data_IF_467700391246
#
_entry.id   IF_467700391246
#
_cell.length_a   1.000
_cell.length_b   1.000
_cell.length_c   1.000
_cell.angle_alpha   90.00
_cell.angle_beta   90.00
_cell.angle_gamma   90.00
#
_symmetry.space_group_name_H-M   'P 1'
#
loop_
_entity.id
_entity.type
_entity.pdbx_description
1 polymer ?
#
# COMPACT_ATOMS: atom_id res chain seq x y z
N UNK A 1 -10.42 12.67 0.64
CA UNK A 1 -9.44 12.15 1.61
C UNK A 1 -8.62 11.27 0.85
N UNK A 2 -7.62 10.87 1.58
CA UNK A 2 -6.64 10.17 1.30
C UNK A 2 -6.73 9.07 2.04
N UNK A 3 -6.71 7.63 1.13
CA UNK A 3 -6.65 6.15 1.83
C UNK A 3 -5.02 5.63 1.55
N UNK A 4 -4.54 4.42 2.72
CA UNK A 4 -3.84 4.12 2.54
C UNK A 4 -3.83 3.07 1.39
N UNK A 5 -2.37 2.68 0.50
CA UNK A 5 -2.53 1.71 -0.05
C UNK A 5 -2.40 0.24 0.29
N UNK A 6 -2.06 0.04 1.65
CA UNK A 6 -1.93 -1.19 3.07
C UNK A 6 -3.37 -1.09 3.75
N UNK A 7 -3.70 -2.49 3.16
CA UNK A 7 -5.13 -2.73 3.95
C UNK A 7 -5.60 -4.24 3.92
N UNK A 8 -6.70 -4.39 5.06
CA UNK A 8 -7.01 -5.51 5.27
C UNK A 8 -9.14 -5.33 5.35
N UNK A 9 -9.44 -6.91 4.66
CA UNK A 9 -10.58 -6.72 4.96
C UNK A 9 -11.06 -8.56 5.28
N UNK A 10 -12.06 -8.93 5.49
CA UNK A 10 -12.20 -10.19 5.40
C UNK A 10 -14.23 -10.34 5.92
N UNK A 11 -14.75 -11.11 5.36
CA UNK A 11 -16.52 -11.43 5.60
C UNK A 11 -16.39 -12.76 5.75
N UNK A 12 -16.94 -13.08 6.48
CA UNK A 12 -17.47 -14.91 6.93
C UNK A 12 -19.17 -14.87 6.92
N UNK A 13 -19.88 -15.24 6.21
CA UNK A 13 -21.03 -14.91 5.51
C UNK A 13 -22.02 -16.99 5.15
N UNK A 14 -23.00 -17.41 5.77
CA UNK A 14 -23.70 -18.12 4.96
C UNK A 14 -24.51 -17.77 4.49
N UNK A 15 -24.78 -18.24 2.94
CA UNK A 15 -25.70 -18.09 2.03
C UNK A 15 -25.94 -19.15 1.06
N UNK A 16 -27.51 -19.25 1.53
CA UNK A 16 -28.12 -20.38 0.81
C UNK A 16 -27.32 -21.98 1.06
N UNK A 17 -27.01 -21.50 2.16
CA UNK A 17 -26.45 -23.41 3.03
C UNK A 17 -24.91 -23.32 2.94
N UNK A 18 -24.44 -22.32 2.47
CA UNK A 18 -22.93 -22.60 1.94
C UNK A 18 -22.06 -20.81 2.64
N UNK A 19 -21.12 -21.17 3.47
CA UNK A 19 -20.02 -20.32 4.29
C UNK A 19 -19.25 -20.06 2.97
N UNK A 20 -19.38 -18.90 3.08
CA UNK A 20 -17.84 -18.17 2.05
C UNK A 20 -17.35 -17.29 2.94
N UNK A 21 -15.95 -16.94 3.03
CA UNK A 21 -14.73 -16.26 3.49
C UNK A 21 -14.10 -16.12 2.55
N UNK A 22 -14.57 -14.55 2.41
CA UNK A 22 -13.47 -13.60 1.71
C UNK A 22 -12.71 -12.84 2.60
N UNK A 23 -11.26 -13.21 2.36
CA UNK A 23 -10.57 -12.16 2.49
C UNK A 23 -9.33 -11.58 1.65
N UNK A 24 -9.31 -10.16 1.89
CA UNK A 24 -8.28 -9.30 1.04
C UNK A 24 -7.48 -8.71 1.81
N UNK A 25 -6.05 -8.62 1.42
CA UNK A 25 -4.69 -7.96 1.79
C UNK A 25 -4.55 -7.19 0.63
N UNK A 26 -3.69 -5.91 0.73
CA UNK A 26 -2.96 -5.05 0.03
C UNK A 26 -1.77 -4.84 0.49
N UNK A 27 -0.49 -4.59 -0.58
CA UNK A 27 0.55 -3.54 -0.12
C UNK A 27 0.67 -2.83 -0.96
N UNK A 28 1.60 -2.22 -0.66
CA UNK A 28 1.91 -1.29 -1.65
C UNK A 28 2.49 -1.73 -3.07
N UNK A 29 2.52 -1.26 -3.96
CA UNK A 29 2.85 -1.93 -5.48
C UNK A 29 2.80 -0.57 -6.77
N UNK A 30 3.40 -0.30 -7.89
CA UNK A 30 3.79 0.34 -8.40
C UNK A 30 2.33 0.59 -9.40
N UNK A 31 1.74 -0.51 -9.73
CA UNK A 31 0.83 -0.99 -10.41
C UNK A 31 -0.59 -1.55 -9.85
N UNK A 32 -1.32 -1.59 -9.97
CA UNK A 32 -2.32 -2.61 -9.54
C UNK A 32 -1.90 -3.90 -10.65
N UNK A 33 -1.65 -5.05 -9.03
CA UNK A 33 -1.72 -6.01 -9.51
C UNK A 33 -2.78 -6.79 -8.23
N UNK A 34 -3.43 -7.64 -9.27
CA UNK A 34 -4.79 -8.16 -8.07
C UNK A 34 -4.85 -10.22 -8.73
N UNK A 35 -4.18 -10.52 -7.58
CA UNK A 35 -4.36 -12.23 -7.29
C UNK A 35 -5.43 -12.75 -6.84
N UNK A 36 -6.25 -13.46 -7.30
CA UNK A 36 -7.58 -14.41 -6.55
C UNK A 36 -7.72 -15.51 -6.41
N UNK A 37 -7.28 -16.33 -5.64
CA UNK A 37 -7.29 -17.47 -5.10
C UNK A 37 -8.49 -17.83 -4.68
N UNK A 38 -9.28 -18.84 -5.68
CA UNK A 38 -10.61 -19.47 -5.42
C UNK A 38 -10.47 -20.96 -5.35
N UNK A 39 -11.56 -21.52 -5.01
CA UNK A 39 -11.58 -23.26 -5.65
C UNK A 39 -12.07 -23.27 -7.15
N UNK A 40 -11.73 -24.55 -7.56
CA UNK A 40 -12.42 -24.69 -8.75
C UNK A 40 -13.75 -24.37 -9.07
N UNK A 41 -14.40 -24.84 -8.29
CA UNK A 41 -16.01 -24.95 -8.56
C UNK A 41 -16.30 -23.33 -8.50
N UNK A 42 -15.70 -22.68 -8.49
CA UNK A 42 -16.14 -21.30 -8.59
C UNK A 42 -15.26 -20.43 -9.46
N UNK A 43 -14.49 -21.00 -10.02
CA UNK A 43 -13.96 -20.23 -11.31
C UNK A 43 -14.54 -19.46 -11.96
N UNK A 44 -15.11 -19.48 -12.63
CA UNK A 44 -16.10 -18.63 -13.27
C UNK A 44 -16.40 -17.48 -12.83
N UNK A 45 -15.98 -17.29 -11.45
CA UNK A 45 -16.42 -15.66 -10.95
C UNK A 45 -15.14 -15.42 -10.67
N UNK A 46 -13.65 -16.00 -11.16
CA UNK A 46 -12.67 -14.68 -11.14
C UNK A 46 -12.63 -13.39 -11.80
N UNK A 47 -12.93 -13.23 -13.05
CA UNK A 47 -12.95 -11.99 -13.63
C UNK A 47 -14.28 -11.12 -13.30
N UNK A 48 -14.65 -11.33 -12.59
CA UNK A 48 -15.63 -10.90 -11.40
C UNK A 48 -15.10 -10.09 -10.03
N UNK A 49 -14.84 -10.93 -9.72
CA UNK A 49 -14.10 -10.78 -8.44
C UNK A 49 -13.10 -9.62 -8.57
N UNK A 50 -12.37 -9.63 -9.91
CA UNK A 50 -11.01 -8.76 -10.29
C UNK A 50 -11.51 -7.47 -10.35
N UNK A 51 -13.20 -7.32 -10.96
CA UNK A 51 -13.44 -5.89 -11.64
C UNK A 51 -14.06 -5.29 -10.31
N UNK A 52 -14.49 -6.11 -9.62
CA UNK A 52 -14.69 -5.32 -7.89
C UNK A 52 -13.60 -4.85 -7.58
N UNK A 53 -12.49 -5.27 -7.39
CA UNK A 53 -11.55 -5.12 -6.83
C UNK A 53 -10.89 -4.36 -7.68
N UNK A 54 -10.65 -3.63 -9.04
CA UNK A 54 -10.29 -2.69 -9.69
C UNK A 54 -11.09 -1.49 -9.32
N UNK A 55 -12.40 -1.25 -9.44
CA UNK A 55 -13.00 -0.63 -8.61
C UNK A 55 -13.23 0.06 -8.02
N UNK A 56 -12.47 -0.09 -6.94
CA UNK A 56 -12.10 0.26 -5.41
C UNK A 56 -10.60 0.12 -5.07
N UNK A 57 -9.88 -0.41 -5.84
CA UNK A 57 -8.50 0.07 -5.83
C UNK A 57 -7.86 0.72 -7.33
N UNK A 58 -6.99 1.77 -7.17
CA UNK A 58 -6.34 2.04 -8.31
C UNK A 58 -5.21 1.93 -8.53
N UNK A 59 -4.24 1.27 -7.79
CA UNK A 59 -2.77 1.04 -7.30
C UNK A 59 -2.20 0.16 -6.11
N UNK A 60 -1.38 -0.47 -6.30
CA UNK A 60 -1.00 -1.73 -4.80
C UNK A 60 -1.03 -3.16 -5.62
N UNK A 61 -0.78 -3.70 -4.67
CA UNK A 61 -1.12 -5.58 -5.26
C UNK A 61 -1.84 -5.74 -3.86
N UNK A 62 -3.05 -6.47 -4.67
CA UNK A 62 -4.30 -6.92 -4.26
C UNK A 62 -3.99 -8.30 -3.75
N UNK A 63 -4.49 -9.62 -2.95
CA UNK A 63 -4.23 -10.72 -2.70
C UNK A 63 -5.76 -11.37 -2.20
N UNK A 64 -6.58 -11.83 -3.19
CA UNK A 64 -8.35 -11.77 -2.66
C UNK A 64 -7.66 -13.58 -2.68
N UNK A 65 -8.33 -14.34 -1.29
CA UNK A 65 -8.57 -15.59 -1.04
C UNK A 65 -9.92 -15.85 -0.68
N UNK A 66 -10.75 -16.54 -1.26
CA UNK A 66 -12.00 -16.98 -1.50
C UNK A 66 -11.90 -18.66 -0.93
N UNK A 67 -12.76 -18.49 0.55
CA UNK A 67 -13.19 -19.93 0.31
C UNK A 67 -14.53 -20.41 0.75
N UNK A 68 -14.96 -21.29 0.34
CA UNK A 68 -16.68 -21.93 0.45
C UNK A 68 -16.18 -23.18 0.93
N UNK A 69 -16.93 -23.60 2.09
CA UNK A 69 -17.58 -24.62 2.60
C UNK A 69 -19.01 -25.22 2.59
N UNK A 70 -19.66 -26.21 2.15
CA UNK A 70 -21.00 -26.48 2.04
C UNK A 70 -21.19 -27.20 3.37
N UNK A 71 -22.19 -26.81 3.91
CA UNK A 71 -22.53 -27.04 5.49
C UNK A 71 -23.71 -28.69 5.09
N UNK A 72 -24.23 -28.78 3.68
CA UNK A 72 -25.30 -29.85 3.27
C UNK A 72 -23.98 -30.83 2.85
N UNK A 73 -23.49 -31.65 3.40
CA UNK A 73 -22.86 -32.90 2.59
C UNK A 73 -23.54 -34.02 2.01
N UNK A 74 -24.47 -34.03 2.46
CA UNK A 74 -25.79 -34.49 1.94
C UNK A 74 -26.11 -34.72 0.64
N UNK A 75 -26.11 -33.75 -0.35
CA UNK A 75 -26.73 -33.72 -1.70
C UNK A 75 -25.84 -34.56 -2.75
N UNK A 76 -24.68 -35.45 -2.38
CA UNK A 76 -23.86 -36.50 -2.90
C UNK A 76 -25.38 -37.70 -3.54
N UNK A 77 -25.41 -37.71 -4.50
CA UNK A 77 -26.17 -39.08 -4.94
C UNK A 77 -25.25 -40.03 -5.63
N UNK A 78 -25.76 -41.07 -5.21
CA UNK A 78 -24.69 -42.43 -5.24
C UNK A 78 -25.61 -42.79 -6.02
N UNK A 79 -25.31 -43.16 -7.96
CA UNK A 79 -26.11 -44.11 -8.50
C UNK A 79 -25.41 -44.84 -9.25
N UNK A 80 -26.11 -46.09 -9.49
CA UNK A 80 -25.84 -47.58 -10.03
C UNK A 80 -25.73 -47.43 -11.38
N UNK A 81 -24.68 -47.94 -11.99
CA UNK A 81 -24.62 -48.01 -13.46
C UNK A 81 -24.93 -49.06 -13.90
N UNK A 82 -26.36 -49.13 -14.13
CA UNK A 82 -26.81 -50.62 -14.94
C UNK A 82 -25.62 -51.21 -15.80
N UNK A 83 -25.49 -50.60 -16.71
CA UNK A 83 -25.43 -50.74 -17.91
C UNK A 83 -23.95 -51.93 -17.87
N UNK A 84 -23.16 -51.19 -16.77
CA UNK A 84 -21.53 -50.87 -16.85
C UNK A 84 -21.37 -52.50 -15.89
N UNK A 85 -22.24 -52.59 -14.57
CA UNK A 85 -22.11 -53.37 -13.99
C UNK A 85 -23.13 -55.05 -14.60
N UNK A 86 -23.91 -54.89 -15.32
CA UNK A 86 -24.39 -56.12 -16.49
C UNK A 86 -23.05 -56.67 -17.33
N UNK A 87 -22.20 -55.53 -18.02
CA UNK A 87 -20.85 -55.79 -18.97
C UNK A 87 -20.29 -56.64 -17.75
N UNK A 88 -20.22 -56.60 -16.58
CA UNK A 88 -19.05 -57.15 -15.39
C UNK A 88 -19.68 -58.15 -15.34
N UNK A 89 -20.80 -58.98 -15.13
CA UNK A 89 -21.59 -59.75 -14.56
C UNK A 89 -21.29 -60.57 -15.16
N UNK A 90 -21.30 -60.61 -16.75
CA UNK A 90 -22.02 -60.84 -17.61
C UNK A 90 -20.42 -61.59 -18.06
N UNK A 91 -19.32 -60.67 -18.22
CA UNK A 91 -17.77 -61.16 -18.41
C UNK A 91 -17.48 -62.29 -17.22
N UNK A 92 -17.59 -61.79 -16.61
CA UNK A 92 -17.42 -62.41 -14.76
C UNK A 92 -18.41 -64.00 -15.02
N UNK A 93 -18.87 -64.03 -15.52
CA UNK A 93 -20.05 -65.53 -15.53
C UNK A 93 -18.98 -66.57 -16.82
N UNK A 94 -18.73 -65.88 -17.67
CA UNK A 94 -18.15 -66.33 -18.81
C UNK A 94 -16.71 -66.84 -18.19
N UNK A 95 -15.88 -66.34 -17.08
CA UNK A 95 -14.64 -66.87 -16.75
C UNK A 95 -15.48 -68.08 -16.03
N UNK A 96 -16.23 -68.23 -15.23
CA UNK A 96 -16.82 -69.84 -14.62
C UNK A 96 -17.02 -70.39 -15.54
N UNK A 97 -17.52 -70.30 -16.74
CA UNK A 97 -17.98 -71.16 -17.61
C UNK A 97 -17.06 -71.40 -18.07
N UNK A 98 -16.09 -70.64 -18.75
CA UNK A 98 -15.31 -71.04 -20.15
C UNK A 98 -13.66 -71.82 -19.31
N UNK A 99 -13.64 -70.91 -17.84
CA UNK A 99 -12.53 -71.27 -17.65
C UNK A 99 -12.63 -71.80 -15.83
N UNK A 100 -13.42 -72.51 -15.55
CA UNK A 100 -13.57 -73.23 -14.34
C UNK A 100 -13.20 -72.71 -13.24
N UNK A 101 -13.39 -71.13 -13.22
CA UNK A 101 -12.72 -70.13 -12.21
C UNK A 101 -14.06 -70.45 -11.32
N UNK A 102 -13.83 -70.38 -9.61
CA UNK A 102 -15.23 -70.32 -8.53
C UNK A 102 -15.32 -69.69 -8.45
N UNK A 103 -17.13 -69.52 -8.84
CA UNK A 103 -17.87 -68.43 -8.73
C UNK A 103 -17.95 -67.58 -7.38
N UNK A 104 -17.05 -66.63 -6.74
CA UNK A 104 -17.04 -65.38 -5.55
C UNK A 104 -17.85 -64.26 -6.27
N UNK A 105 -18.66 -63.89 -7.31
CA UNK A 105 -18.96 -62.98 -7.01
C UNK A 105 -20.32 -62.34 -6.04
N UNK A 106 -19.83 -61.40 -5.57
CA UNK A 106 -20.33 -60.79 -4.45
C UNK A 106 -20.78 -58.91 -4.25
N UNK A 107 -21.78 -58.82 -3.57
CA UNK A 107 -21.56 -57.29 -3.67
C UNK A 107 -20.31 -56.66 -3.49
N UNK A 108 -19.64 -57.05 -2.34
CA UNK A 108 -18.19 -56.86 -1.98
C UNK A 108 -17.10 -56.92 -3.38
N UNK A 109 -17.46 -57.85 -4.26
CA UNK A 109 -16.31 -57.61 -5.29
C UNK A 109 -17.03 -56.67 -6.40
N UNK A 110 -17.90 -56.32 -6.52
CA UNK A 110 -18.83 -55.97 -7.73
C UNK A 110 -18.42 -54.35 -7.73
N UNK A 111 -18.97 -53.75 -5.77
CA UNK A 111 -18.31 -52.45 -5.52
C UNK A 111 -17.50 -52.07 -5.88
N UNK A 112 -16.31 -52.77 -5.64
CA UNK A 112 -14.99 -52.17 -6.34
C UNK A 112 -14.73 -52.27 -7.52
N UNK A 113 -15.55 -52.42 -8.57
CA UNK A 113 -15.13 -52.26 -9.91
C UNK A 113 -14.86 -51.09 -10.35
N UNK A 114 -14.65 -50.52 -11.63
CA UNK A 114 -14.34 -49.16 -11.80
C UNK A 114 -15.75 -48.63 -12.92
N UNK A 115 -16.47 -47.41 -12.29
CA UNK A 115 -17.62 -46.87 -13.04
C UNK A 115 -19.03 -48.31 -12.40
N UNK A 116 -18.82 -49.13 -11.63
CA UNK A 116 -19.97 -49.20 -11.44
C UNK A 116 -20.72 -48.10 -10.59
N UNK A 117 -20.23 -47.20 -9.47
CA UNK A 117 -21.32 -46.29 -8.83
C UNK A 117 -20.42 -45.05 -10.02
N UNK A 118 -21.43 -43.72 -9.59
CA UNK A 118 -21.34 -42.73 -10.11
C UNK A 118 -21.60 -42.01 -8.80
N UNK A 119 -21.10 -41.34 -8.75
CA UNK A 119 -20.98 -39.84 -7.63
C UNK A 119 -21.78 -38.70 -8.33
N UNK A 120 -22.56 -38.88 -8.37
CA UNK A 120 -23.46 -37.31 -9.24
C UNK A 120 -23.31 -36.35 -7.82
N UNK A 121 -22.74 -35.31 -8.39
CA UNK A 121 -23.15 -33.78 -7.42
C UNK A 121 -24.13 -32.96 -7.85
N UNK A 122 -25.15 -32.25 -7.34
CA UNK A 122 -25.94 -31.46 -7.77
C UNK A 122 -25.75 -30.87 -9.06
N UNK A 123 -26.39 -30.27 -10.01
CA UNK A 123 -25.87 -29.00 -10.77
C UNK A 123 -26.30 -27.93 -9.68
N UNK A 124 -25.01 -26.81 -10.32
CA UNK A 124 -24.95 -25.80 -9.89
C UNK A 124 -25.35 -25.16 -10.41
N UNK A 125 -26.03 -23.94 -10.09
CA UNK A 125 -26.69 -22.47 -10.48
C UNK A 125 -25.37 -21.63 -10.18
N UNK A 126 -24.69 -21.62 -11.18
CA UNK A 126 -23.45 -20.92 -11.03
C UNK A 126 -23.59 -19.54 -11.06
N UNK A 127 -25.39 -18.70 -11.46
CA UNK A 127 -25.37 -17.50 -11.94
C UNK A 127 -25.77 -17.20 -10.06
N UNK A 128 -26.73 -17.99 -9.38
CA UNK A 128 -26.98 -18.00 -8.08
C UNK A 128 -25.57 -17.83 -7.42
N UNK A 129 -24.92 -18.78 -7.72
CA UNK A 129 -23.50 -19.11 -6.75
C UNK A 129 -22.66 -17.73 -6.81
N UNK A 130 -22.85 -17.22 -8.04
CA UNK A 130 -21.54 -16.02 -8.21
C UNK A 130 -22.42 -15.03 -7.94
N UNK A 131 -23.91 -15.06 -7.73
CA UNK A 131 -24.66 -13.41 -7.11
C UNK A 131 -24.10 -13.70 -5.08
N UNK A 132 -24.52 -15.19 -5.32
CA UNK A 132 -24.20 -15.11 -3.56
C UNK A 132 -22.77 -14.76 -3.43
N UNK A 133 -22.01 -15.26 -3.84
CA UNK A 133 -20.13 -14.82 -3.68
C UNK A 133 -20.05 -13.31 -3.66
N UNK A 134 -20.59 -12.71 -4.65
CA UNK A 134 -20.45 -11.42 -4.56
C UNK A 134 -21.09 -10.66 -3.45
N UNK A 135 -21.99 -10.51 -3.33
CA UNK A 135 -22.58 -10.20 -2.17
C UNK A 135 -21.56 -10.43 -0.61
N UNK A 136 -20.85 -11.47 -0.61
CA UNK A 136 -19.32 -10.87 0.74
C UNK A 136 -18.23 -10.26 0.12
N UNK A 137 -18.20 -10.78 -1.15
CA UNK A 137 -17.23 -9.97 -1.98
C UNK A 137 -16.98 -8.71 -2.01
N UNK A 138 -18.29 -8.03 -2.03
CA UNK A 138 -18.58 -6.27 -1.63
C UNK A 138 -18.73 -6.12 0.01
N UNK A 139 -18.94 -7.36 0.29
CA UNK A 139 -19.03 -6.70 2.28
C UNK A 139 -17.36 -6.92 2.74
N UNK A 140 -16.57 -7.47 2.26
CA UNK A 140 -15.50 -7.66 2.70
C UNK A 140 -14.32 -6.60 1.92
N UNK A 141 -14.56 -5.72 0.36
CA UNK A 141 -14.34 -4.87 0.19
C UNK A 141 -14.91 -3.58 0.59
N UNK A 142 -16.26 -3.46 1.37
CA UNK A 142 -16.81 -2.39 2.46
C UNK A 142 -15.73 -2.69 3.59
N UNK A 143 -15.46 -3.30 4.15
CA UNK A 143 -14.44 -3.52 5.40
C UNK A 143 -13.06 -3.54 4.85
N UNK A 144 -12.49 -3.13 3.86
CA UNK A 144 -11.14 -3.15 3.49
C UNK A 144 -11.29 -1.50 2.80
N UNK A 145 -11.84 -1.16 2.47
CA UNK A 145 -11.85 0.24 2.06
C UNK A 145 -11.83 1.03 3.55
N UNK A 146 -13.09 0.57 4.50
CA UNK A 146 -13.16 1.81 5.61
C UNK A 146 -11.69 1.53 6.26
N UNK A 147 -11.13 0.28 6.12
CA UNK A 147 -9.31 0.46 6.94
C UNK A 147 -8.77 1.05 6.44
N UNK A 148 -8.49 1.30 4.92
CA UNK A 148 -7.47 2.11 4.34
C UNK A 148 -8.10 3.43 4.84
N UNK A 149 -9.38 3.96 5.33
CA UNK A 149 -10.05 5.50 5.48
C UNK A 149 -9.10 5.86 6.47
N UNK A 150 -9.23 5.33 7.61
CA UNK A 150 -8.92 4.95 9.21
C UNK A 150 -7.48 5.46 8.95
N UNK A 151 -6.72 4.05 8.36
CA UNK A 151 -5.22 4.51 7.84
C UNK A 151 -4.62 5.43 7.24
N UNK A 152 -5.65 6.22 6.39
CA UNK A 152 -5.40 7.07 5.31
C UNK A 152 -5.31 8.87 6.72
N UNK A 153 -6.37 8.88 7.17
CA UNK A 153 -6.50 9.76 7.98
C UNK A 153 -5.16 9.85 8.96
N UNK A 154 -4.52 8.22 9.83
CA UNK A 154 -3.85 8.74 10.31
C UNK A 154 -2.12 9.00 9.50
N UNK A 155 -2.35 8.86 8.14
CA UNK A 155 -1.07 9.44 7.36
C UNK A 155 -1.00 10.70 7.68
N UNK A 156 -2.65 11.45 6.75
CA UNK A 156 -2.73 12.91 6.95
C UNK A 156 -2.32 13.50 7.65
N UNK A 157 -2.25 13.04 9.09
CA UNK A 157 -2.60 13.84 10.18
C UNK A 157 -0.60 13.48 10.45
N UNK A 158 0.19 12.58 9.97
CA UNK A 158 1.37 12.41 10.69
C UNK A 158 2.19 13.35 9.52
N UNK A 159 2.03 13.29 8.07
CA UNK A 159 2.18 14.74 7.27
C UNK A 159 2.18 15.61 7.54
N UNK A 160 1.12 16.30 7.80
CA UNK A 160 0.87 17.62 8.61
C UNK A 160 1.41 17.79 9.72
N UNK A 161 1.60 17.23 10.74
CA UNK A 161 2.43 17.61 11.92
C UNK A 161 3.83 17.14 11.62
N UNK A 162 4.49 16.66 11.23
CA UNK A 162 5.73 16.65 9.95
C UNK A 162 5.99 18.48 9.46
N UNK A 163 5.03 18.18 8.44
CA UNK A 163 5.14 19.86 7.94
C UNK A 163 5.26 21.06 8.84
N UNK A 164 4.65 20.92 9.67
CA UNK A 164 4.67 21.92 11.00
C UNK A 164 6.02 21.79 11.51
N UNK A 165 6.66 20.55 12.10
CA UNK A 165 8.29 20.70 12.28
C UNK A 165 9.08 21.59 11.45
N UNK A 166 9.13 21.33 9.96
CA UNK A 166 9.92 21.65 9.28
C UNK A 166 9.46 23.23 9.30
N UNK A 167 8.41 23.89 9.00
CA UNK A 167 8.27 25.28 9.22
C UNK A 167 8.70 25.89 10.45
N UNK A 168 8.87 25.21 11.78
CA UNK A 168 9.32 25.60 12.98
C UNK A 168 10.70 25.68 12.44
N UNK A 169 11.46 24.78 12.20
CA UNK A 169 12.97 24.26 11.54
C UNK A 169 13.53 25.82 10.92
N UNK A 170 12.47 25.64 9.67
CA UNK A 170 12.95 26.78 8.74
C UNK A 170 12.76 28.06 9.70
N UNK A 171 11.92 28.48 10.71
CA UNK A 171 11.60 29.61 11.25
C UNK A 171 13.71 29.87 12.04
N UNK A 172 14.14 28.74 12.60
CA UNK A 172 15.04 28.51 13.10
C UNK A 172 16.39 29.13 12.28
N UNK A 173 16.58 28.50 11.33
CA UNK A 173 16.89 29.12 9.98
C UNK A 173 17.18 30.48 10.26
N UNK A 174 15.90 30.68 9.34
CA UNK A 174 15.89 32.57 8.88
C UNK A 174 16.62 32.86 10.35
N UNK A 175 15.87 33.04 11.40
CA UNK A 175 16.70 33.60 12.92
C UNK A 175 17.90 33.73 12.65
N UNK A 176 18.74 32.13 12.93
CA UNK A 176 19.98 32.28 13.10
C UNK A 176 20.83 32.76 12.37
N UNK A 177 20.17 32.76 10.85
CA UNK A 177 21.00 32.87 9.50
C UNK A 177 21.48 34.70 9.55
N UNK A 178 20.10 35.56 10.39
CA UNK A 178 20.09 36.99 10.21
C UNK A 178 21.84 36.98 11.70
N UNK A 179 21.12 36.46 12.76
CA UNK A 179 22.76 36.53 13.65
C UNK A 179 23.77 36.16 13.39
N UNK A 180 24.17 35.37 11.99
CA UNK A 180 25.19 34.92 11.74
C UNK A 180 25.95 35.50 11.11
N UNK A 181 24.94 36.60 10.34
CA UNK A 181 25.48 38.05 9.81
C UNK A 181 26.37 39.01 11.09
N UNK A 182 25.68 39.31 12.02
CA UNK A 182 25.80 40.15 13.10
C UNK A 182 27.24 39.48 13.64
N UNK A 183 27.13 38.50 14.10
CA UNK A 183 28.50 37.72 14.74
C UNK A 183 29.43 38.15 13.51
N UNK A 184 29.26 37.58 12.09
CA UNK A 184 30.67 37.71 11.09
C UNK A 184 31.26 39.45 11.37
N UNK A 185 30.02 40.39 11.27
CA UNK A 185 30.36 41.60 11.05
C UNK A 185 31.39 42.06 12.57
N UNK A 186 31.00 41.76 13.75
CA UNK A 186 31.70 42.21 14.92
C UNK A 186 32.89 41.50 15.27
N UNK A 187 32.88 40.18 14.36
CA UNK A 187 34.42 38.99 14.54
C UNK A 187 34.98 39.54 13.44
N UNK A 188 34.77 40.66 12.63
CA UNK A 188 35.21 41.13 11.30
C UNK A 188 35.93 42.19 11.98
N UNK A 189 34.93 43.08 12.70
CA UNK A 189 35.81 44.53 13.53
C UNK A 189 37.00 44.27 14.48
N UNK A 190 36.56 43.16 15.61
CA UNK A 190 37.19 42.52 16.24
C UNK A 190 38.92 42.27 16.09
N UNK A 191 39.32 41.56 14.82
CA UNK A 191 39.88 41.32 14.00
C UNK A 191 41.04 42.41 13.53
N UNK A 192 40.33 43.13 12.60
CA UNK A 192 40.55 44.37 12.59
C UNK A 192 41.34 45.34 13.45
N UNK A 193 40.84 45.47 14.54
CA UNK A 193 41.36 46.11 15.38
C UNK A 193 42.60 45.41 16.16
N UNK A 194 42.55 44.47 15.92
CA UNK A 194 43.74 43.30 16.79
C UNK A 194 44.98 43.55 15.59
N UNK A 195 45.08 43.45 14.51
CA UNK A 195 45.72 43.58 13.45
C UNK A 195 46.18 45.34 12.92
N UNK A 196 45.60 45.84 13.33
CA UNK A 196 45.54 47.24 12.71
C UNK A 196 45.62 48.39 13.73
N UNK A 197 47.40 48.23 14.44
CA UNK A 197 47.61 48.46 15.53
C UNK A 197 47.66 50.05 15.87
N UNK A 198 47.49 51.16 14.57
CA UNK A 198 48.08 51.80 14.26
C UNK A 198 47.41 52.99 13.34
N UNK A 199 46.40 52.06 12.66
CA UNK A 199 45.60 52.87 11.34
C UNK A 199 43.62 52.93 11.20
N UNK A 200 43.70 54.07 11.36
CA UNK A 200 42.01 53.96 11.14
C UNK A 200 41.47 53.16 10.26
N UNK A 201 40.61 52.56 10.74
CA UNK A 201 39.58 51.28 10.27
C UNK A 201 38.50 51.85 9.44
N UNK A 202 38.83 51.35 8.23
CA UNK A 202 37.44 51.73 7.34
C UNK A 202 36.59 51.29 7.41
N UNK A 203 35.31 51.88 8.07
CA UNK A 203 33.92 51.30 8.64
C UNK A 203 33.34 51.01 7.25
N UNK A 204 33.49 51.62 6.05
CA UNK A 204 32.52 51.68 4.85
C UNK A 204 33.32 49.82 4.30
N UNK A 205 34.26 49.84 4.35
CA UNK A 205 35.01 48.09 4.36
C UNK A 205 34.67 47.13 5.11
N UNK A 206 34.40 47.22 6.27
CA UNK A 206 33.48 46.27 6.94
C UNK A 206 32.47 46.07 6.53
N UNK A 207 31.18 47.24 5.93
CA UNK A 207 30.04 47.29 6.13
C UNK A 207 29.92 46.60 4.60
N UNK A 208 31.14 46.83 3.14
CA UNK A 208 31.13 45.76 2.34
C UNK A 208 31.09 44.28 2.53
N UNK A 209 32.06 43.78 3.02
CA UNK A 209 32.37 42.28 3.61
C UNK A 209 31.41 41.81 4.13
N UNK A 210 30.64 42.44 5.05
CA UNK A 210 29.17 42.03 5.50
C UNK A 210 28.35 41.72 4.93
N UNK A 211 28.41 42.84 4.11
CA UNK A 211 27.28 42.28 2.39
C UNK A 211 27.35 41.77 1.93
N UNK A 212 28.28 41.08 1.55
CA UNK A 212 29.41 40.34 0.28
C UNK A 212 28.86 38.80 0.98
N UNK A 213 29.43 39.50 2.50
CA UNK A 213 28.63 37.46 3.10
C UNK A 213 27.65 37.37 3.67
N UNK A 214 26.93 38.31 3.56
CA UNK A 214 25.16 38.08 4.09
C UNK A 214 24.74 37.67 2.66
N UNK A 215 25.18 38.45 1.71
CA UNK A 215 24.48 37.99 -0.06
C UNK A 215 25.13 36.14 0.03
N UNK A 216 26.09 36.17 0.33
CA UNK A 216 26.94 34.82 -0.04
C UNK A 216 25.85 33.30 0.85
N UNK A 217 25.63 33.97 2.16
CA UNK A 217 24.85 33.23 3.26
C UNK A 217 23.28 33.12 3.18
N UNK A 218 22.99 33.98 2.07
CA UNK A 218 21.56 34.30 1.97
C UNK A 218 20.44 32.91 1.88
N UNK A 219 19.51 32.90 2.64
CA UNK A 219 18.90 31.57 2.10
C UNK A 219 16.73 31.94 2.30
N UNK A 220 16.62 33.10 1.97
CA UNK A 220 15.77 33.70 1.98
C UNK A 220 15.01 33.13 0.63
N UNK A 221 15.38 33.06 -0.08
CA UNK A 221 14.68 32.44 -1.51
C UNK A 221 14.15 30.82 -1.37
N UNK A 222 14.94 30.41 -0.38
CA UNK A 222 15.39 28.31 -0.77
C UNK A 222 13.78 28.56 0.74
N UNK A 223 14.47 29.22 1.53
CA UNK A 223 13.01 29.22 3.27
C UNK A 223 11.31 29.42 2.35
N UNK A 224 11.35 30.90 1.49
CA UNK A 224 10.55 30.94 1.02
C UNK A 224 9.96 29.84 0.22
N UNK A 225 10.79 29.30 -1.23
CA UNK A 225 10.27 27.92 -1.60
C UNK A 225 9.96 26.99 -1.05
N UNK A 226 10.52 26.45 0.29
CA UNK A 226 10.28 25.45 1.19
C UNK A 226 8.95 25.51 1.86
N UNK A 227 8.59 26.44 2.28
CA UNK A 227 6.89 27.51 2.91
C UNK A 227 6.36 27.11 1.66
N UNK A 228 6.76 27.57 0.70
CA UNK A 228 5.22 27.42 -0.51
C UNK A 228 5.00 26.18 -0.93
N UNK A 229 6.14 25.16 -1.00
CA UNK A 229 5.66 23.74 -1.03
C UNK A 229 5.10 22.98 0.24
N UNK A 230 5.16 23.22 1.73
CA UNK A 230 5.27 23.02 2.11
C UNK A 230 3.48 23.45 1.88
N UNK A 231 2.82 24.29 2.03
CA UNK A 231 1.50 24.86 1.64
C UNK A 231 0.71 23.84 0.38
N UNK A 232 2.06 24.04 -0.27
CA UNK A 232 1.12 22.76 -2.15
C UNK A 232 0.75 21.29 -1.29
N UNK A 233 1.88 20.68 -0.45
CA UNK A 233 1.45 19.70 -0.11
C UNK A 233 0.34 19.74 1.31
N UNK A 234 0.04 20.75 1.37
CA UNK A 234 -1.26 20.70 2.77
C UNK A 234 -2.57 20.64 1.68
N UNK A 235 -2.48 21.63 0.18
CA UNK A 235 -3.59 21.47 -0.52
C UNK A 235 -3.79 20.40 -1.33
N UNK A 236 -2.74 19.73 -1.86
CA UNK A 236 -2.93 17.95 -2.35
C UNK A 236 -3.11 17.04 -1.00
N UNK A 237 -3.02 17.30 0.37
CA UNK A 237 -3.60 16.18 1.21
C UNK A 237 -5.16 16.53 1.44
N UNK A 238 -5.15 18.06 1.07
CA UNK A 238 -6.98 18.34 1.40
C UNK A 238 -7.67 17.84 0.43
N UNK A 239 -7.35 17.87 -1.27
CA UNK A 239 -7.61 17.62 -2.16
C UNK A 239 -8.41 16.57 -1.98
N UNK A 240 -7.13 15.38 -1.85
CA UNK A 240 -7.49 14.10 -1.27
C UNK A 240 -7.33 13.36 -3.19
N UNK A 241 -7.40 11.87 -3.33
CA UNK A 241 -7.65 11.32 -4.18
C UNK A 241 -5.69 10.71 -4.41
N UNK A 242 -5.32 10.00 -5.48
CA UNK A 242 -4.01 9.70 -6.11
C UNK A 242 -2.98 11.07 -6.20
N UNK A 243 -2.64 11.24 -4.86
CA UNK A 243 -1.53 12.73 -5.06
C UNK A 243 -0.39 12.02 -4.74
N UNK A 244 -0.34 10.92 -3.83
CA UNK A 244 1.39 9.67 -3.72
C UNK A 244 2.37 10.36 -4.64
N UNK A 245 2.31 10.21 -6.53
CA UNK A 245 3.08 11.07 -7.08
C UNK A 245 3.80 12.60 -7.21
N UNK A 246 2.67 13.03 -7.12
CA UNK A 246 2.59 14.79 -6.94
C UNK A 246 3.33 15.20 -5.75
N UNK A 247 3.17 14.53 -4.77
CA UNK A 247 3.84 14.78 -3.40
C UNK A 247 5.55 13.82 -3.79
N UNK A 248 5.77 13.23 -4.37
CA UNK A 248 7.32 12.79 -4.49
C UNK A 248 8.04 13.57 -4.59
N UNK A 249 7.24 13.80 -6.38
CA UNK A 249 7.73 14.96 -6.97
C UNK A 249 8.22 16.42 -5.91
N UNK A 250 6.94 16.88 -5.16
CA UNK A 250 7.27 18.08 -4.40
C UNK A 250 8.16 18.17 -3.64
N UNK A 251 7.97 16.60 -2.90
CA UNK A 251 9.61 16.72 -1.95
C UNK A 251 10.88 16.60 -1.90
N UNK A 252 11.14 15.86 -3.82
CA UNK A 252 12.74 16.46 -4.29
C UNK A 252 12.98 17.92 -4.19
N UNK A 253 11.64 18.71 -4.67
CA UNK A 253 12.50 19.80 -4.78
C UNK A 253 12.50 20.49 -3.49
N UNK A 254 11.77 20.21 -2.35
CA UNK A 254 11.75 20.14 -1.13
C UNK A 254 13.32 19.92 -0.52
N UNK A 255 13.69 18.99 -0.92
CA UNK A 255 14.84 18.31 -1.00
C UNK A 255 16.16 19.10 -1.04
N UNK A 256 15.92 19.38 -2.71
CA UNK A 256 16.56 20.35 -2.91
C UNK A 256 16.92 22.14 -2.67
N UNK A 257 15.23 22.17 -2.57
CA UNK A 257 15.74 23.69 -0.70
C UNK A 257 16.50 23.72 -0.11
N UNK A 258 16.18 22.32 0.59
CA UNK A 258 17.29 22.01 1.64
C UNK A 258 18.67 21.65 1.61
N UNK A 259 19.01 21.07 1.08
CA UNK A 259 20.42 20.94 0.32
C UNK A 259 20.94 22.40 -0.20
N UNK A 260 20.46 23.44 -0.60
CA UNK A 260 20.71 24.73 -0.92
C UNK A 260 21.23 25.10 0.14
N UNK A 261 20.13 25.42 0.97
CA UNK A 261 20.30 26.09 2.19
C UNK A 261 21.32 25.50 3.29
N UNK A 262 21.91 23.77 3.26
CA UNK A 262 23.16 23.32 4.35
C UNK A 262 23.89 23.87 3.24
N UNK A 263 24.45 24.00 2.43
CA UNK A 263 25.18 24.87 1.07
C UNK A 263 25.86 25.77 1.90
N UNK A 264 25.08 26.78 1.58
CA UNK A 264 25.22 27.94 3.01
C UNK A 264 25.16 28.51 3.84
N UNK A 265 24.77 27.43 4.55
CA UNK A 265 25.53 27.45 6.26
C UNK A 265 26.79 27.17 6.65
N UNK A 266 26.97 28.50 7.32
CA UNK A 266 28.42 28.36 8.04
C UNK A 266 28.75 27.85 9.37
N UNK A 267 27.21 28.28 10.16
CA UNK A 267 27.46 27.99 11.24
C UNK A 267 26.63 26.19 12.02
N UNK A 268 27.57 25.94 12.22
CA UNK A 268 27.62 24.24 13.24
C UNK A 268 26.04 23.94 13.28
N UNK A 269 25.33 24.75 14.26
CA UNK A 269 24.21 25.02 15.07
C UNK A 269 23.24 24.80 13.59
N UNK A 270 22.90 25.57 12.94
CA UNK A 270 22.42 25.85 11.44
C UNK A 270 22.66 24.97 10.79
N UNK A 271 23.94 23.88 10.26
CA UNK A 271 23.74 22.85 9.85
C UNK A 271 23.28 21.84 10.07
N UNK A 272 23.23 21.42 11.83
CA UNK A 272 22.38 20.88 12.25
C UNK A 272 20.80 20.57 11.94
N UNK A 273 20.51 21.84 12.26
CA UNK A 273 18.72 22.07 11.94
C UNK A 273 18.51 21.42 10.50
N UNK A 274 18.98 21.80 9.64
CA UNK A 274 19.40 21.57 7.84
C UNK A 274 19.24 20.61 8.01
N UNK A 275 20.00 18.84 8.51
CA UNK A 275 19.78 17.79 9.16
C UNK A 275 18.61 17.19 9.88
N UNK A 276 18.11 17.87 10.39
CA UNK A 276 16.77 17.63 11.38
C UNK A 276 15.94 17.86 9.84
N UNK A 277 15.52 18.95 8.97
CA UNK A 277 14.77 19.39 7.95
C UNK A 277 14.78 18.11 7.09
N UNK A 278 15.72 17.69 6.70
CA UNK A 278 16.31 16.65 5.85
C UNK A 278 15.67 15.43 6.28
N UNK A 279 15.83 14.80 7.71
CA UNK A 279 15.09 13.54 8.47
C UNK A 279 13.83 13.92 8.40
N UNK A 280 13.16 14.76 8.65
CA UNK A 280 11.82 14.99 8.58
C UNK A 280 11.34 14.79 7.32
N UNK A 281 11.93 15.40 6.33
CA UNK A 281 11.57 15.01 4.65
C UNK A 281 11.78 14.00 4.30
N UNK A 282 12.42 12.86 4.96
CA UNK A 282 12.83 11.61 4.39
C UNK A 282 11.74 10.77 5.15
N UNK A 283 11.30 10.84 6.44
CA UNK A 283 9.67 10.27 7.10
C UNK A 283 9.06 10.69 6.25
N UNK A 284 8.50 11.67 5.93
CA UNK A 284 7.34 12.31 4.97
C UNK A 284 7.51 11.47 3.46
N UNK A 285 8.62 11.56 3.28
CA UNK A 285 8.52 10.55 1.91
C UNK A 285 8.37 8.91 1.70
N UNK A 286 8.71 8.65 3.08
CA UNK A 286 8.32 7.19 3.16
C UNK A 286 6.89 7.07 3.24
N UNK A 287 6.40 7.99 4.15
CA UNK A 287 4.76 7.76 4.42
C UNK A 287 4.09 8.14 3.44
N UNK A 288 4.19 9.24 2.37
CA UNK A 288 3.89 9.31 0.84
C UNK A 288 3.68 7.78 0.17
N UNK A 289 5.09 7.30 0.26
CA UNK A 289 4.61 5.98 -0.81
C UNK A 289 3.39 5.01 -0.20
N UNK A 290 2.79 5.06 1.00
CA UNK A 290 1.55 4.24 1.31
C UNK A 290 0.26 4.99 1.21
N UNK A 291 0.55 6.03 -0.19
CA UNK A 291 -0.98 7.10 -0.08
C UNK A 291 -1.24 6.31 -1.64
N UNK A 292 -2.76 6.49 -1.66
CA UNK A 292 -3.34 6.31 -2.77
C UNK A 292 -4.58 7.07 -2.59
#
# INVERSE_FOLDING_TARGET
MIKSMTGYGRAVETVNGREFTVELRSVNNRYLDCAVKLPRSVSFAEEAVKQAVKQSVSRGKVDVFITIKSENSDDTKITLNASVLEGYLTAMRQMVDEFGVRDDISVSTVSRLPEVFSVEKPEVDEDQLKSDLMSVVDKALAGYDAMRAVEGQALDADLRRRGNTILELVSQVEAGNAQTVVDYRTRLENKLKEVLTNTAIDESRILTEAAIFADKIAVDEETVRLRSHLQQMNSMLTAGGAVGRKLDFLLQEMNREANTIGSKCTDVKLARIVVDIKAELEKIREQTQNIE
#
